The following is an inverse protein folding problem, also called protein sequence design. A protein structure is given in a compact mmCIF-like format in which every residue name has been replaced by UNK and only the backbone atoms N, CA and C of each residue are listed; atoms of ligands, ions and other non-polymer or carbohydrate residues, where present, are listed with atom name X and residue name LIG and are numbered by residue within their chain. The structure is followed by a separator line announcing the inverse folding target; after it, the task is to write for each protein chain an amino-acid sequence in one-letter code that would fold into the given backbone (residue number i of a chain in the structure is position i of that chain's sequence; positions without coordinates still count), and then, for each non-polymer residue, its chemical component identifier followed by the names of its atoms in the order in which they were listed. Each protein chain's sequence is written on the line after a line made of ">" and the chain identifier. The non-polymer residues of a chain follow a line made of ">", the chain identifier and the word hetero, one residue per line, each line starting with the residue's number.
data_IF_039020635455
#
_entry.id   IF_039020635455
#
_cell.length_a   1.000
_cell.length_b   1.000
_cell.length_c   1.000
_cell.angle_alpha   90.00
_cell.angle_beta   90.00
_cell.angle_gamma   90.00
#
_symmetry.space_group_name_H-M   'P 1'
#
loop_
_entity.id
_entity.type
_entity.pdbx_description
1 polymer ?
#
# COMPACT_ATOMS: atom_id res chain seq x y z
N UNK A 1 10.09 10.62 -3.87
CA UNK A 1 9.85 9.01 -4.09
C UNK A 1 8.85 9.00 -3.71
N UNK A 2 7.90 8.12 -4.67
CA UNK A 2 6.28 7.92 -3.90
C UNK A 2 6.33 6.66 -3.14
N UNK A 3 5.54 7.25 -2.01
CA UNK A 3 5.21 5.60 -1.11
C UNK A 3 3.75 5.39 -1.31
N UNK A 4 3.90 4.29 -1.87
CA UNK A 4 2.33 4.10 -1.99
C UNK A 4 2.18 2.41 -1.60
N UNK A 5 0.80 2.52 -0.66
CA UNK A 5 0.24 1.88 -0.02
C UNK A 5 -1.37 1.54 -0.39
N UNK A 6 -2.04 0.77 -0.18
CA UNK A 6 -3.00 0.19 -0.50
C UNK A 6 -4.59 0.33 0.59
N UNK A 7 -3.89 0.98 1.55
CA UNK A 7 -5.37 1.33 2.52
C UNK A 7 -4.91 3.05 3.21
N UNK A 8 -6.26 3.46 3.27
CA UNK A 8 -5.75 4.60 4.16
C UNK A 8 -5.62 4.67 5.24
N UNK A 9 -5.76 4.28 5.94
CA UNK A 9 -5.77 4.04 7.06
C UNK A 9 -4.04 4.02 7.68
N UNK A 10 -3.45 2.66 7.17
CA UNK A 10 -2.24 2.41 6.37
C UNK A 10 -1.23 3.99 6.06
N UNK A 11 -2.38 4.23 5.24
CA UNK A 11 -1.73 5.96 4.58
C UNK A 11 -1.14 7.05 5.40
N UNK A 12 -1.89 7.02 6.61
CA UNK A 12 -2.19 8.06 7.88
C UNK A 12 -0.87 7.52 8.48
N UNK A 13 -0.68 6.31 9.31
CA UNK A 13 0.02 5.78 9.87
C UNK A 13 0.80 5.99 9.40
N UNK A 14 1.62 5.58 7.99
CA UNK A 14 2.81 6.12 7.58
C UNK A 14 2.94 7.34 7.35
N UNK A 15 2.53 8.33 6.84
CA UNK A 15 2.39 9.73 6.89
C UNK A 15 2.90 10.07 8.17
N UNK A 16 2.28 9.64 9.16
CA UNK A 16 2.65 10.41 10.66
C UNK A 16 3.97 10.04 10.88
N UNK A 17 4.67 8.05 10.76
CA UNK A 17 5.83 8.02 10.58
C UNK A 17 7.33 8.83 10.53
N UNK A 18 6.55 9.37 8.59
CA UNK A 18 7.25 9.90 8.02
C UNK A 18 7.82 11.62 8.25
N UNK A 19 6.30 11.87 9.43
CA UNK A 19 6.56 13.40 10.21
C UNK A 19 7.75 13.41 11.63
N UNK A 20 7.93 12.05 11.83
CA UNK A 20 8.62 12.05 12.93
C UNK A 20 9.79 11.80 12.46
N UNK A 21 10.75 12.35 14.08
CA UNK A 21 12.60 12.06 14.09
C UNK A 21 12.74 11.21 14.94
N UNK A 22 13.43 10.12 14.91
CA UNK A 22 14.08 9.17 15.80
C UNK A 22 14.28 10.29 17.90
N UNK A 23 14.01 9.55 18.56
CA UNK A 23 13.69 10.97 19.65
C UNK A 23 13.30 12.19 19.66
N UNK A 24 12.81 12.56 19.08
CA UNK A 24 11.57 13.68 18.69
C UNK A 24 10.41 13.22 19.98
N UNK A 25 10.63 14.35 20.64
CA UNK A 25 8.95 15.11 21.02
C UNK A 25 7.63 14.31 20.43
N UNK A 26 6.78 13.28 21.41
CA UNK A 26 5.49 13.53 20.53
C UNK A 26 4.71 14.26 21.31
N UNK A 27 4.18 15.40 20.55
CA UNK A 27 2.81 16.66 20.55
C UNK A 27 1.53 15.72 20.38
N UNK A 28 1.31 14.86 19.27
CA UNK A 28 0.02 14.80 18.74
C UNK A 28 0.10 13.20 18.96
N UNK A 29 -0.64 12.52 19.73
CA UNK A 29 -0.54 11.12 20.10
C UNK A 29 -2.28 10.22 19.51
N UNK A 30 -2.66 10.94 18.85
CA UNK A 30 -4.16 10.33 17.66
C UNK A 30 -3.41 9.27 17.30
N UNK A 31 -2.92 8.83 16.70
CA UNK A 31 -2.18 7.19 15.57
C UNK A 31 -1.61 7.12 16.53
N UNK A 32 -1.43 6.60 17.98
CA UNK A 32 -0.66 6.01 18.81
C UNK A 32 -1.26 5.49 19.79
N UNK A 33 -2.93 5.87 19.59
CA UNK A 33 -3.83 5.58 20.81
C UNK A 33 -4.12 3.75 20.62
N UNK A 34 -3.89 2.66 21.10
CA UNK A 34 -4.40 1.89 21.21
C UNK A 34 -4.31 0.77 22.75
N UNK A 35 -5.17 0.16 23.07
CA UNK A 35 -5.52 -1.05 23.90
C UNK A 35 -4.47 -1.52 24.59
N UNK A 36 -3.83 -0.80 25.90
CA UNK A 36 -2.38 -1.80 26.01
C UNK A 36 -1.15 -1.61 26.23
N UNK A 37 -1.41 0.23 25.13
CA UNK A 37 0.49 0.81 25.15
C UNK A 37 0.30 2.21 25.91
N UNK A 38 1.58 2.04 26.67
CA UNK A 38 2.06 3.68 27.23
C UNK A 38 2.54 4.05 25.83
N UNK A 39 2.04 5.30 25.27
CA UNK A 39 2.42 6.27 24.51
C UNK A 39 3.99 6.63 25.16
N UNK A 40 4.83 6.76 24.46
CA UNK A 40 6.31 7.30 25.12
C UNK A 40 6.12 8.77 24.57
N UNK A 41 7.00 9.69 25.73
CA UNK A 41 7.25 10.60 25.24
C UNK A 41 8.28 11.11 24.41
N UNK A 42 8.85 10.78 23.57
CA UNK A 42 9.61 10.76 22.49
C UNK A 42 9.42 9.34 21.55
N UNK A 43 9.62 9.88 20.65
CA UNK A 43 9.12 8.93 19.12
C UNK A 43 10.24 7.52 19.09
N UNK A 44 10.04 6.59 19.27
CA UNK A 44 11.11 5.54 19.30
C UNK A 44 11.28 4.85 18.12
N UNK A 45 10.44 4.91 16.73
CA UNK A 45 10.95 4.92 15.69
C UNK A 45 11.90 5.21 14.77
N UNK A 46 12.24 4.42 14.20
CA UNK A 46 13.76 4.71 13.17
C UNK A 46 12.79 6.45 12.27
N UNK A 47 13.69 6.63 12.44
CA UNK A 47 13.61 8.35 10.65
C UNK A 47 13.15 7.74 9.49
N UNK A 48 12.59 8.33 8.91
CA UNK A 48 12.14 7.83 7.52
C UNK A 48 12.88 9.06 6.55
N UNK A 49 13.49 8.77 5.50
CA UNK A 49 13.58 10.01 4.34
C UNK A 49 12.44 10.30 3.76
N UNK A 50 12.52 11.72 3.56
CA UNK A 50 11.30 12.64 2.41
C UNK A 50 10.29 12.86 3.42
N UNK A 51 8.90 13.09 2.94
CA UNK A 51 7.93 14.10 3.96
C UNK A 51 6.63 13.19 3.51
N UNK A 52 5.64 13.34 4.82
CA UNK A 52 4.15 12.82 4.40
C UNK A 52 3.56 12.96 3.05
N UNK A 53 3.75 13.94 2.22
CA UNK A 53 3.38 14.64 0.89
C UNK A 53 3.93 13.02 0.22
N UNK A 54 4.89 12.47 0.58
CA UNK A 54 5.11 11.25 -0.56
C UNK A 54 4.00 10.41 -0.63
N UNK A 55 3.26 10.23 0.32
CA UNK A 55 2.40 9.00 0.69
C UNK A 55 1.48 9.32 -0.23
N UNK A 56 1.14 7.74 -0.81
CA UNK A 56 -0.16 7.72 -1.81
C UNK A 56 -0.89 6.64 -1.94
N UNK A 57 -2.18 6.75 -0.78
CA UNK A 57 -2.78 5.70 -0.65
C UNK A 57 -3.80 5.73 -2.54
N UNK A 58 -3.72 4.03 -2.34
CA UNK A 58 -4.21 3.24 -3.26
C UNK A 58 -5.18 2.60 -3.01
N UNK A 59 -6.58 2.87 -2.93
CA UNK A 59 -7.62 1.63 -2.72
C UNK A 59 -8.40 1.05 -3.18
N UNK A 60 -8.24 0.64 -4.25
CA UNK A 60 -9.06 -0.34 -4.84
C UNK A 60 -9.55 -1.31 -4.60
N UNK A 61 -9.19 -2.03 -3.85
CA UNK A 61 -10.40 -3.32 -3.73
C UNK A 61 -9.88 -4.41 -4.43
N UNK A 62 -8.77 -4.53 -5.04
CA UNK A 62 -8.80 -5.33 -5.97
C UNK A 62 -9.03 -7.11 -5.90
N UNK A 63 -9.34 -7.58 -4.98
CA UNK A 63 -9.38 -8.55 -4.12
C UNK A 63 -10.93 -9.30 -4.89
N UNK A 64 -11.59 -8.29 -4.67
CA UNK A 64 -13.35 -8.38 -4.95
C UNK A 64 -13.90 -7.71 -5.70
N UNK A 65 -14.66 -8.43 -6.64
CA UNK A 65 -15.33 -8.14 -7.72
C UNK A 65 -14.96 -8.16 -9.56
N UNK A 66 -15.03 -7.27 -10.40
CA UNK A 66 -15.27 -7.04 -11.65
C UNK A 66 -13.45 -6.27 -11.54
N UNK A 67 -12.75 -6.69 -12.29
CA UNK A 67 -11.61 -6.24 -12.58
C UNK A 67 -11.24 -5.01 -13.46
N UNK A 68 -12.65 -5.03 -14.92
CA UNK A 68 -12.79 -4.00 -15.50
C UNK A 68 -12.71 -2.61 -15.43
N UNK A 69 -11.47 -2.12 -15.97
CA UNK A 69 -11.57 -0.39 -15.76
C UNK A 69 -10.71 -0.35 -15.01
N UNK A 70 -10.13 -1.25 -14.65
CA UNK A 70 -9.42 -0.99 -12.92
C UNK A 70 -8.22 -0.02 -13.20
N UNK A 71 -7.68 0.08 -14.77
CA UNK A 71 -6.59 0.93 -15.05
C UNK A 71 -7.44 2.52 -15.58
N UNK A 72 -8.30 3.12 -15.50
CA UNK A 72 -8.48 3.75 -16.14
C UNK A 72 -9.19 5.41 -14.69
N UNK A 73 -8.71 6.48 -14.61
CA UNK A 73 -9.35 7.68 -13.98
C UNK A 73 -10.06 7.59 -13.77
N UNK A 74 -11.65 7.57 -14.59
CA UNK A 74 -12.46 7.33 -14.52
C UNK A 74 -13.53 6.53 -14.26
N UNK A 75 -12.94 5.18 -14.15
CA UNK A 75 -13.26 3.60 -13.34
C UNK A 75 -13.37 3.63 -12.08
N UNK A 76 -12.12 3.83 -11.69
CA UNK A 76 -11.20 3.99 -10.34
C UNK A 76 -12.39 2.98 -9.40
N UNK A 77 -13.10 2.16 -9.83
CA UNK A 77 -13.70 0.44 -9.06
C UNK A 77 -14.99 1.29 -8.27
N UNK A 78 -15.60 2.96 -8.65
CA UNK A 78 -16.77 3.64 -7.99
C UNK A 78 -18.18 2.38 -7.75
N UNK A 79 -18.06 1.57 -8.97
CA UNK A 79 -19.56 0.67 -8.89
C UNK A 79 -19.12 -0.40 -7.67
N UNK A 80 -17.85 -1.04 -7.50
CA UNK A 80 -17.33 -2.27 -6.58
C UNK A 80 -17.61 -1.04 -5.13
N UNK A 81 -16.83 -0.14 -5.61
CA UNK A 81 -16.97 0.46 -3.56
C UNK A 81 -18.23 1.16 -3.36
N UNK A 82 -19.30 1.16 -4.09
CA UNK A 82 -20.73 1.26 -3.89
C UNK A 82 -21.47 0.67 -3.37
N UNK A 83 -20.77 -0.99 -4.01
CA UNK A 83 -21.76 -2.17 -3.11
C UNK A 83 -20.81 -2.20 -2.49
N UNK A 84 -19.37 -2.16 -1.58
CA UNK A 84 -18.75 -2.58 -0.33
C UNK A 84 -19.06 -1.39 0.71
N UNK A 85 -19.52 -0.59 0.44
CA UNK A 85 -19.64 0.69 1.70
C UNK A 85 -20.85 1.30 1.10
N UNK A 86 -21.99 0.87 0.33
CA UNK A 86 -23.34 1.40 0.11
C UNK A 86 -24.18 1.61 1.56
N UNK A 87 -24.18 1.57 3.03
CA UNK A 87 -24.32 1.71 3.91
C UNK A 87 -24.24 3.50 4.70
N UNK A 88 -22.67 3.43 3.43
CA UNK A 88 -21.98 4.76 4.00
C UNK A 88 -21.97 5.66 3.48
N UNK A 89 -23.10 6.61 3.17
CA UNK A 89 -23.18 7.57 2.16
C UNK A 89 -21.51 8.60 1.92
N UNK A 90 -21.21 8.66 0.75
CA UNK A 90 -20.33 9.79 0.22
C UNK A 90 -18.79 8.67 0.59
N UNK A 91 -18.56 7.79 1.34
CA UNK A 91 -17.44 7.05 1.31
C UNK A 91 -16.95 6.64 -0.03
N UNK A 92 -17.87 5.94 -1.09
CA UNK A 92 -17.07 5.07 -1.95
C UNK A 92 -16.55 6.31 -3.37
N UNK A 93 -17.70 7.98 -3.00
CA UNK A 93 -17.06 8.67 -3.73
C UNK A 93 -15.51 9.35 -3.16
N UNK A 94 -15.52 9.64 -2.11
CA UNK A 94 -14.31 10.19 -1.50
C UNK A 94 -12.96 8.90 -1.43
N UNK A 95 -12.93 8.11 -1.33
CA UNK A 95 -11.98 6.74 -1.80
C UNK A 95 -11.85 6.76 -3.48
N UNK A 96 -13.08 6.80 -4.34
CA UNK A 96 -12.75 7.04 -5.59
C UNK A 96 -11.92 7.80 -5.95
N UNK A 97 -12.43 9.39 -5.32
CA UNK A 97 -11.34 10.91 -5.75
C UNK A 97 -9.90 10.79 -5.11
N UNK A 98 -9.43 9.87 -3.98
CA UNK A 98 -8.61 9.85 -3.63
C UNK A 98 -7.87 8.78 -4.48
N UNK A 99 -8.32 7.37 -4.89
CA UNK A 99 -7.39 6.47 -6.34
C UNK A 99 -7.17 7.18 -7.28
N UNK A 100 -8.57 8.36 -7.88
CA UNK A 100 -8.11 9.14 -9.39
C UNK A 100 -6.63 9.87 -8.95
N UNK A 101 -6.90 10.81 -7.64
CA UNK A 101 -5.42 11.71 -7.48
C UNK A 101 -3.69 10.93 -7.96
N UNK A 102 -4.44 9.69 -6.61
CA UNK A 102 -3.04 8.56 -7.04
C UNK A 102 -2.52 8.02 -7.87
N UNK A 103 -3.81 7.71 -8.74
CA UNK A 103 -3.34 7.13 -10.04
C UNK A 103 -2.85 8.61 -11.19
N UNK A 104 -3.25 9.60 -10.88
CA UNK A 104 -2.48 10.71 -11.42
C UNK A 104 -0.96 10.94 -11.26
N UNK A 105 -1.02 10.84 -10.00
CA UNK A 105 0.42 11.37 -9.37
C UNK A 105 1.74 10.04 -10.09
N UNK A 106 0.95 8.70 -10.28
CA UNK A 106 1.41 7.31 -10.81
C UNK A 106 1.49 7.70 -12.10
N UNK A 107 1.10 8.29 -13.37
CA UNK A 107 1.21 8.56 -14.80
C UNK A 107 1.78 9.39 -14.38
N UNK A 108 2.26 10.69 -13.66
CA UNK A 108 3.13 11.98 -13.67
C UNK A 108 4.62 11.12 -13.20
N UNK A 109 4.47 10.43 -12.52
CA UNK A 109 6.06 10.01 -12.36
C UNK A 109 6.18 8.68 -13.16
N UNK A 110 5.44 7.95 -14.14
CA UNK A 110 6.19 7.63 -15.15
C UNK A 110 6.81 8.51 -16.18
N UNK A 111 5.93 9.77 -16.41
CA UNK A 111 7.03 11.01 -17.57
C UNK A 111 8.02 11.37 -16.49
N UNK A 112 8.32 11.73 -15.35
CA UNK A 112 9.37 12.17 -14.91
C UNK A 112 10.36 10.99 -13.83
N UNK A 113 10.68 9.58 -13.99
CA UNK A 113 10.89 8.28 -13.55
C UNK A 113 10.88 8.41 -11.91
N UNK A 114 10.17 9.24 -11.19
CA UNK A 114 10.21 9.09 -9.77
C UNK A 114 10.10 7.65 -9.14
N UNK A 115 10.86 7.40 -8.03
CA UNK A 115 11.09 6.14 -7.96
C UNK A 115 9.36 5.89 -7.20
N UNK A 116 9.26 4.49 -7.01
CA UNK A 116 7.75 3.97 -6.32
C UNK A 116 8.30 3.03 -5.16
N UNK A 117 7.91 3.13 -4.06
CA UNK A 117 8.58 1.93 -2.92
C UNK A 117 7.04 1.51 -2.93
N UNK A 118 6.47 0.55 -2.98
CA UNK A 118 5.05 -0.28 -2.96
C UNK A 118 5.52 -0.86 -1.38
N UNK A 119 4.31 -0.48 -0.31
CA UNK A 119 4.07 -1.01 0.83
C UNK A 119 2.77 -2.31 0.90
N UNK A 120 3.15 -4.07 0.82
CA UNK A 120 2.16 -4.73 1.14
C UNK A 120 2.55 -6.19 2.21
N UNK A 121 1.80 -6.48 2.51
CA UNK A 121 1.52 -8.12 3.00
C UNK A 121 1.45 -8.96 1.98
N UNK A 122 2.14 -9.95 1.86
CA UNK A 122 1.61 -11.60 0.81
C UNK A 122 0.64 -12.47 1.30
N UNK A 123 0.04 -11.57 2.74
CA UNK A 123 -0.96 -12.50 3.14
C UNK A 123 -2.16 -11.87 2.91
N UNK A 124 -2.35 -10.35 2.66
CA UNK A 124 -3.00 -9.47 2.18
C UNK A 124 -3.64 -9.30 0.73
N UNK A 125 -4.81 -10.01 0.23
CA UNK A 125 -5.34 -10.36 -1.38
C UNK A 125 -5.64 -9.22 -2.09
N UNK A 126 -6.06 -7.79 -1.36
CA UNK A 126 -5.84 -6.87 -1.79
C UNK A 126 -4.59 -5.90 -2.30
N UNK A 127 -4.25 -6.04 -0.95
CA UNK A 127 -2.65 -5.48 -1.33
C UNK A 127 -2.06 -6.37 -2.69
N UNK A 128 -1.62 -7.96 -2.36
CA UNK A 128 -1.08 -8.29 -3.25
C UNK A 128 -1.46 -8.16 -5.26
N UNK A 129 -2.62 -8.26 -4.83
CA UNK A 129 -3.55 -7.81 -6.18
C UNK A 129 -3.30 -6.56 -6.60
N UNK A 130 -2.70 -5.61 -5.85
CA UNK A 130 -2.59 -4.12 -6.08
C UNK A 130 -0.80 -3.98 -6.36
N UNK A 131 -0.08 -4.56 -6.17
CA UNK A 131 1.22 -5.17 -6.12
C UNK A 131 1.28 -5.21 -7.88
N UNK A 132 0.21 -6.43 -8.52
CA UNK A 132 0.12 -6.90 -9.34
C UNK A 132 0.05 -6.11 -10.46
N UNK A 133 -0.95 -5.04 -9.90
CA UNK A 133 -1.68 -3.99 -10.85
C UNK A 133 -0.34 -3.20 -10.91
N UNK A 134 -0.27 -2.53 -9.89
CA UNK A 134 1.14 -1.95 -10.34
C UNK A 134 2.27 -2.02 -11.45
N UNK A 135 2.89 -3.29 -11.14
CA UNK A 135 3.88 -4.12 -11.93
C UNK A 135 3.03 -3.70 -13.86
N UNK A 136 1.92 -4.29 -13.83
CA UNK A 136 1.09 -4.28 -15.11
C UNK A 136 1.35 -2.35 -15.64
N UNK A 137 0.82 -1.88 -14.63
CA UNK A 137 1.05 -0.51 -15.22
C UNK A 137 2.17 0.20 -15.41
N UNK A 138 3.23 -0.52 -14.85
CA UNK A 138 4.88 -0.04 -15.17
C UNK A 138 5.65 -0.66 -16.09
N UNK A 139 5.08 -1.92 -16.28
CA UNK A 139 5.90 -3.42 -17.16
C UNK A 139 6.48 -2.72 -18.28
N UNK A 140 6.57 -1.48 -19.16
CA UNK A 140 6.49 -0.66 -19.71
C UNK A 140 8.03 0.65 -19.68
N UNK A 141 7.56 0.56 -18.37
CA UNK A 141 8.59 2.16 -17.89
C UNK A 141 9.85 1.45 -17.01
N UNK A 142 10.79 2.61 -17.15
CA UNK A 142 12.09 2.56 -16.38
C UNK A 142 12.21 3.36 -15.46
N UNK A 143 10.55 3.42 -14.58
CA UNK A 143 10.27 3.96 -13.18
C UNK A 143 11.13 2.94 -12.61
N UNK A 144 11.79 3.25 -11.29
CA UNK A 144 12.39 2.51 -10.61
C UNK A 144 11.29 1.72 -9.65
N UNK A 145 11.03 0.69 -9.20
CA UNK A 145 10.07 -0.20 -8.51
C UNK A 145 10.81 -0.81 -7.50
N UNK A 146 10.66 -0.71 -5.87
CA UNK A 146 10.19 -1.33 -5.34
C UNK A 146 9.62 -1.79 -4.14
N UNK A 147 9.63 -2.91 -3.14
CA UNK A 147 8.56 -3.10 -2.68
C UNK A 147 9.62 -3.41 -1.06
N UNK A 148 8.30 -3.33 -0.07
CA UNK A 148 8.71 -3.59 1.24
C UNK A 148 7.40 -4.52 1.82
N UNK A 149 7.64 -5.77 2.17
CA UNK A 149 6.94 -7.27 2.47
C UNK A 149 7.10 -7.08 3.87
N UNK A 150 6.12 -6.54 4.39
CA UNK A 150 5.65 -6.37 5.70
C UNK A 150 5.16 -7.99 6.11
N UNK A 151 4.81 -8.75 5.68
CA UNK A 151 4.55 -10.15 5.96
C UNK A 151 4.97 -10.94 6.59
N UNK A 152 7.04 -10.67 6.03
CA UNK A 152 8.07 -11.52 6.29
C UNK A 152 7.96 -11.06 8.10
N UNK A 153 8.47 -12.22 8.89
CA UNK A 153 9.19 -11.76 10.24
C UNK A 153 9.88 -11.41 10.55
N UNK A 154 10.11 -10.32 11.18
CA UNK A 154 10.96 -9.28 11.93
C UNK A 154 11.71 -9.27 12.70
N UNK A 155 12.60 -8.56 13.55
CA UNK A 155 12.88 -8.70 14.60
C UNK A 155 13.19 -6.59 14.81
N UNK A 156 12.04 -6.53 16.03
CA UNK A 156 12.52 -4.85 16.46
C UNK A 156 12.44 -5.24 18.08
N UNK A 157 13.29 -4.62 18.67
CA UNK A 157 13.76 -4.35 19.95
C UNK A 157 14.12 -5.94 20.69
N UNK A 158 14.44 -7.07 20.21
CA UNK A 158 14.38 -8.59 20.63
C UNK A 158 13.02 -9.33 20.26
N UNK A 159 11.92 -8.25 19.95
CA UNK A 159 10.32 -9.07 19.90
C UNK A 159 10.30 -9.73 18.40
N UNK A 160 10.39 -10.26 18.02
CA UNK A 160 9.46 -11.09 16.82
C UNK A 160 8.17 -10.42 16.20
N UNK A 161 8.37 -9.93 15.23
CA UNK A 161 6.77 -9.74 14.66
C UNK A 161 6.71 -9.88 12.96
N UNK A 162 5.33 -9.81 12.98
CA UNK A 162 4.77 -10.13 11.61
C UNK A 162 3.43 -9.65 11.34
N UNK A 163 3.34 -9.05 9.91
CA UNK A 163 2.44 -7.74 9.98
C UNK A 163 1.51 -8.74 8.74
N UNK A 164 0.16 -9.05 9.25
CA UNK A 164 -0.99 -10.03 8.11
C UNK A 164 -1.48 -9.31 7.25
N UNK A 165 -1.56 -7.48 7.23
CA UNK A 165 -1.68 -6.98 6.25
C UNK A 165 -0.72 -5.30 6.78
N UNK A 166 -0.83 -4.29 5.70
CA UNK A 166 -0.44 -2.70 5.69
C UNK A 166 -0.98 -2.04 6.90
N UNK A 167 -2.23 -2.65 7.22
CA UNK A 167 -3.40 -1.68 8.35
C UNK A 167 -2.98 -2.34 9.91
N UNK A 168 -2.28 -3.02 10.01
CA UNK A 168 -1.71 -4.10 11.58
C UNK A 168 -0.32 -3.01 11.68
N UNK A 169 0.30 -2.51 11.20
CA UNK A 169 1.25 -1.78 11.32
C UNK A 169 1.40 -0.57 12.28
N UNK A 170 2.10 -0.76 13.55
CA UNK A 170 1.95 0.54 14.13
C UNK A 170 2.83 2.20 13.63
N UNK A 171 2.43 3.70 13.57
CA UNK A 171 2.96 3.92 13.18
C UNK A 171 4.98 3.92 13.31
N UNK A 172 4.86 3.76 14.80
CA UNK A 172 7.01 3.52 14.87
C UNK A 172 7.46 2.70 14.15
N UNK A 173 7.04 1.49 13.81
CA UNK A 173 7.44 0.25 13.08
C UNK A 173 7.89 0.57 11.76
N UNK A 174 7.19 1.56 11.12
CA UNK A 174 7.41 1.76 9.18
C UNK A 174 9.27 1.97 8.92
N UNK A 175 9.92 3.04 9.89
CA UNK A 175 10.86 3.34 9.66
C UNK A 175 12.18 2.24 9.66
N UNK A 176 11.42 0.84 10.25
CA UNK A 176 12.58 -0.08 10.58
C UNK A 176 12.18 -1.11 9.45
N UNK A 177 10.78 -1.38 9.31
CA UNK A 177 10.74 -2.15 7.95
C UNK A 177 10.99 -1.35 6.91
N UNK A 178 10.78 0.19 6.56
CA UNK A 178 11.74 0.44 5.36
C UNK A 178 12.62 0.21 5.04
N UNK A 179 14.09 -0.46 6.03
CA UNK A 179 14.94 -1.05 5.48
C UNK A 179 15.24 -2.75 5.09
N UNK A 180 13.55 -3.28 5.09
CA UNK A 180 13.31 -4.14 4.19
C UNK A 180 12.84 -3.90 2.84
N UNK A 181 13.40 -3.02 2.41
CA UNK A 181 13.21 -2.92 0.97
C UNK A 181 13.80 -3.48 -0.08
N UNK A 182 13.60 -4.09 -0.92
CA UNK A 182 13.72 -4.69 -2.30
C UNK A 182 13.59 -4.26 -3.19
N UNK A 183 14.62 -4.18 -4.31
CA UNK A 183 14.21 -3.55 -5.53
C UNK A 183 13.48 -4.68 -6.53
N UNK A 184 12.36 -4.18 -6.93
CA UNK A 184 12.03 -5.25 -8.13
C UNK A 184 12.75 -4.97 -9.51
N UNK A 185 13.35 -6.36 -9.56
CA UNK A 185 13.79 -6.38 -10.93
C UNK A 185 12.81 -6.66 -12.36
N UNK A 186 13.27 -6.23 -13.63
CA UNK A 186 12.65 -6.48 -14.70
C UNK A 186 11.65 -7.69 -14.79
N UNK A 187 12.44 -9.01 -14.65
CA UNK A 187 11.57 -10.00 -14.71
C UNK A 187 10.75 -10.22 -13.69
N UNK A 188 10.63 -9.73 -12.54
CA UNK A 188 9.65 -9.86 -11.28
C UNK A 188 8.41 -8.80 -11.83
N UNK A 189 8.83 -7.83 -12.82
CA UNK A 189 7.83 -6.72 -12.61
C UNK A 189 6.98 -7.29 -14.18
N UNK A 190 7.39 -8.57 -15.03
CA UNK A 190 6.94 -9.01 -16.10
C UNK A 190 6.03 -10.05 -15.54
N UNK A 191 6.81 -10.86 -14.98
CA UNK A 191 6.04 -12.40 -14.14
C UNK A 191 4.77 -11.86 -13.59
N UNK A 192 4.40 -10.60 -12.62
CA UNK A 192 3.74 -10.05 -11.92
C UNK A 192 2.70 -9.12 -12.84
N UNK A 193 3.02 -8.52 -13.77
CA UNK A 193 2.24 -7.99 -14.99
C UNK A 193 1.24 -9.15 -16.26
N UNK A 194 2.23 -10.01 -15.72
CA UNK A 194 1.36 -11.30 -17.41
C UNK A 194 0.31 -12.03 -15.72
N UNK A 195 0.79 -12.00 -14.03
CA UNK A 195 -0.34 -12.37 -13.74
C UNK A 195 -1.35 -11.97 -13.06
N UNK A 196 -1.12 -10.18 -13.45
CA UNK A 196 -2.27 -9.07 -13.36
C UNK A 196 -3.33 -9.56 -14.27
N UNK A 197 -2.31 -9.70 -15.93
CA UNK A 197 -3.49 -9.82 -17.35
C UNK A 197 -4.23 -11.07 -17.29
N UNK A 198 -3.84 -12.38 -16.57
CA UNK A 198 -4.48 -13.45 -16.04
C UNK A 198 -5.56 -13.35 -15.13
N UNK A 199 -5.44 -12.29 -14.22
CA UNK A 199 -6.76 -12.21 -13.15
C UNK A 199 -7.66 -10.97 -13.94
N UNK A 200 -7.41 -10.78 -14.63
CA UNK A 200 -8.28 -9.19 -15.66
C UNK A 200 -8.99 -10.05 -16.02
N UNK A 201 -8.67 -11.73 -17.45
CA UNK A 201 -9.00 -12.29 -18.44
C UNK A 201 -9.93 -13.51 -17.43
N UNK A 202 -9.30 -13.85 -16.33
CA UNK A 202 -10.55 -14.86 -15.25
C UNK A 202 -11.73 -13.86 -14.89
N UNK A 203 -11.40 -12.80 -14.15
CA UNK A 203 -12.54 -11.92 -14.00
C UNK A 203 -13.12 -12.23 -12.59
N UNK A 204 -13.02 -13.30 -12.16
CA UNK A 204 -13.56 -13.72 -10.60
C UNK A 204 -14.17 -12.91 -10.04
N UNK A 205 -14.99 -13.28 -9.30
CA UNK A 205 -15.69 -12.36 -8.60
C UNK A 205 -14.90 -12.40 -6.83
N UNK A 206 -14.28 -12.55 -6.32
CA UNK A 206 -12.94 -12.95 -5.30
C UNK A 206 -11.99 -13.13 -5.66
N UNK A 207 -10.96 -12.68 -4.67
CA UNK A 207 -9.46 -13.60 -5.27
C UNK A 207 -8.57 -13.45 -3.76
N UNK A 208 -7.99 -14.84 -3.71
CA UNK A 208 -7.75 -14.93 -2.45
C UNK A 208 -6.39 -15.21 -2.48
N UNK A 209 -5.43 -15.23 -1.41
CA UNK A 209 -3.86 -15.84 -1.66
C UNK A 209 -4.29 -16.96 -0.67
N UNK A 210 -3.64 -18.06 -1.25
CA UNK A 210 -3.22 -19.19 -1.08
C UNK A 210 -1.77 -19.78 -0.93
N UNK A 211 -0.88 -20.00 0.18
CA UNK A 211 0.20 -20.37 0.13
C UNK A 211 1.08 -19.41 -0.61
N UNK A 212 0.89 -18.12 -0.74
CA UNK A 212 1.40 -16.87 -1.53
C UNK A 212 1.31 -16.58 -3.32
N UNK A 213 0.02 -17.81 -3.54
CA UNK A 213 -0.49 -17.10 -4.52
C UNK A 213 -1.94 -16.43 -4.89
N UNK A 214 -2.00 -16.08 -5.35
CA UNK A 214 -3.37 -14.99 -5.86
C UNK A 214 -4.29 -16.10 -6.56
N UNK A 215 -5.08 -16.52 -6.07
CA UNK A 215 -6.14 -17.28 -6.56
C UNK A 215 -7.65 -16.69 -6.50
N UNK A 216 -7.86 -17.15 -7.42
CA UNK A 216 -9.16 -16.58 -8.64
C UNK A 216 -10.05 -17.99 -8.50
#
# INVERSE_FOLDING_TARGET
>A
MIELIFRDSSAGCLSYAKSMKHGQEIKDTSMLRRSGYTIPTHWPGLSMDGSPEDVAPLWLSLDIGVLDNAETREGTRLSVLKTLYGDSPGVAEEIAGMNCKTLGRLEKARKTLEPIRVWLSENDPAEVCGLLFICHLFRKSSVPLSAVFVSRQTVFDGKARQYLSTGNIFPEDFGSLAQLEEPLVPVQVKACAALWEQLVKENAPLRAVVNGRVMS
#
